data_IF_168155275299
#
_entry.id   IF_168155275299
#
_cell.length_a   1.000
_cell.length_b   1.000
_cell.length_c   1.000
_cell.angle_alpha   90.00
_cell.angle_beta   90.00
_cell.angle_gamma   90.00
#
_symmetry.space_group_name_H-M   'P 1'
#
loop_
_entity.id
_entity.type
_entity.pdbx_description
1 polymer ?
#
# COMPACT_ATOMS: atom_id res chain seq x y z
N UNK A 1 11.93 15.50 -2.31
CA UNK A 1 13.61 15.38 -1.65
C UNK A 1 14.36 14.45 -2.40
N UNK A 2 15.38 14.51 -2.32
CA UNK A 2 16.85 13.77 -2.54
C UNK A 2 16.44 12.70 -1.80
N UNK A 3 16.37 11.50 -1.97
CA UNK A 3 16.54 10.13 -1.64
C UNK A 3 17.64 9.23 -1.76
N UNK A 4 18.98 9.78 -2.83
CA UNK A 4 20.06 9.49 -2.59
C UNK A 4 20.90 8.65 -1.80
N UNK A 5 21.32 7.71 -1.26
CA UNK A 5 22.17 7.05 -0.70
C UNK A 5 21.32 7.19 0.57
N UNK A 6 19.92 7.33 0.44
CA UNK A 6 19.14 7.11 1.80
C UNK A 6 18.71 5.87 2.23
N UNK A 7 18.35 5.28 3.27
CA UNK A 7 17.56 4.11 3.93
C UNK A 7 15.56 4.74 3.62
N UNK A 8 14.90 4.39 2.75
CA UNK A 8 13.47 4.19 2.34
C UNK A 8 12.45 3.53 3.13
N UNK A 9 11.73 3.76 3.67
CA UNK A 9 10.60 3.02 3.95
C UNK A 9 9.67 3.29 2.95
N UNK A 10 8.80 3.10 2.18
CA UNK A 10 7.71 3.37 1.56
C UNK A 10 6.00 2.97 2.26
N UNK A 11 5.89 3.49 2.36
CA UNK A 11 4.45 3.67 3.49
C UNK A 11 3.02 3.59 2.18
N UNK A 12 1.73 2.70 2.50
CA UNK A 12 1.40 2.75 1.79
C UNK A 12 -0.33 1.70 2.40
N UNK A 13 -1.24 2.46 2.03
CA UNK A 13 -2.66 1.92 2.55
C UNK A 13 -2.86 0.46 2.47
N UNK A 14 -2.93 0.02 1.71
CA UNK A 14 -3.61 -1.11 1.20
C UNK A 14 -2.82 -2.00 -0.33
N UNK A 15 -2.06 -2.74 0.17
CA UNK A 15 -1.61 -3.86 -1.09
C UNK A 15 -3.10 -4.88 -1.80
N UNK A 16 -3.43 -4.29 -2.78
CA UNK A 16 -3.89 -4.83 -3.40
C UNK A 16 -3.49 -5.88 -4.62
N UNK A 17 -3.50 -4.74 -5.70
CA UNK A 17 -2.66 -5.93 -7.10
C UNK A 17 -1.56 -6.39 -7.09
N UNK A 18 -1.10 -5.24 -6.91
CA UNK A 18 0.52 -4.75 -6.65
C UNK A 18 1.54 -4.26 -7.19
N UNK A 19 0.62 -3.60 -8.84
CA UNK A 19 0.77 -2.62 -9.60
C UNK A 19 1.55 -1.40 -9.27
N UNK A 20 0.67 -0.57 -8.18
CA UNK A 20 1.25 0.43 -7.57
C UNK A 20 2.39 0.74 -6.52
N UNK A 21 2.56 -0.29 -5.70
CA UNK A 21 3.59 -0.41 -5.03
C UNK A 21 4.86 -1.13 -5.95
N UNK A 22 4.99 -2.12 -7.10
CA UNK A 22 6.04 -2.37 -7.81
C UNK A 22 6.74 -1.01 -8.27
N UNK A 23 5.84 -0.78 -9.38
CA UNK A 23 5.96 0.45 -10.24
C UNK A 23 6.57 1.35 -9.31
N UNK A 24 6.31 2.15 -8.09
CA UNK A 24 7.19 3.41 -6.71
C UNK A 24 8.25 2.54 -6.82
N UNK A 25 8.66 1.14 -6.23
CA UNK A 25 9.62 0.66 -5.54
C UNK A 25 10.75 0.75 -6.93
N UNK A 26 10.35 -0.26 -8.21
CA UNK A 26 11.07 0.38 -9.23
C UNK A 26 11.44 1.73 -9.72
N UNK A 27 10.81 2.68 -9.64
CA UNK A 27 11.24 3.89 -9.71
C UNK A 27 12.10 4.61 -8.83
N UNK A 28 11.86 4.28 -7.58
CA UNK A 28 12.91 4.80 -6.64
C UNK A 28 14.24 4.13 -6.73
N UNK A 29 14.30 2.54 -7.26
CA UNK A 29 15.55 1.92 -7.38
C UNK A 29 16.16 2.43 -8.17
N UNK A 30 15.39 2.73 -9.68
CA UNK A 30 16.44 2.93 -10.70
C UNK A 30 16.44 4.53 -10.80
N UNK A 31 15.78 5.41 -10.17
CA UNK A 31 15.98 7.28 -10.56
C UNK A 31 16.11 7.74 -9.49
N UNK A 32 16.13 6.87 -8.37
CA UNK A 32 17.07 7.96 -6.47
C UNK A 32 18.65 7.03 -6.10
N UNK A 33 18.57 6.39 -6.80
CA UNK A 33 20.02 5.01 -6.20
C UNK A 33 20.05 5.15 -4.53
N UNK A 34 18.84 5.09 -4.10
CA UNK A 34 18.54 4.45 -2.17
C UNK A 34 19.67 3.73 -1.74
N UNK A 35 20.06 3.49 -0.76
CA UNK A 35 20.78 2.63 0.27
C UNK A 35 20.08 1.61 0.43
N UNK A 36 18.87 1.66 0.78
CA UNK A 36 17.56 0.38 0.84
C UNK A 36 15.91 1.12 0.66
N UNK A 37 15.64 -0.11 0.02
CA UNK A 37 13.98 0.15 -0.40
C UNK A 37 12.99 -0.75 0.74
N UNK A 38 12.50 -0.46 1.42
CA UNK A 38 11.60 -1.10 2.43
C UNK A 38 10.03 -0.62 1.99
N UNK A 39 9.18 -1.68 2.13
CA UNK A 39 7.95 -1.37 2.21
C UNK A 39 7.18 -1.92 3.10
N UNK A 40 5.84 -0.86 3.54
CA UNK A 40 5.30 -1.61 4.77
C UNK A 40 3.86 -0.70 4.49
N UNK A 41 2.47 -1.78 4.63
CA UNK A 41 1.23 -1.56 4.22
C UNK A 41 0.20 -1.56 5.61
N UNK A 42 -0.37 -0.76 5.44
CA UNK A 42 -1.66 -0.70 6.96
C UNK A 42 -2.17 -2.13 6.47
N UNK A 43 -2.80 -2.58 5.02
CA UNK A 43 -3.78 -3.07 4.76
C UNK A 43 -3.27 -4.52 3.58
N UNK A 44 -3.29 -5.69 3.58
CA UNK A 44 -2.66 -6.41 2.31
C UNK A 44 -4.08 -7.78 2.56
N UNK A 45 -4.31 -7.35 1.15
CA UNK A 45 -5.46 -8.39 0.69
C UNK A 45 -4.96 -9.59 0.50
N UNK A 46 -5.47 -11.07 0.95
CA UNK A 46 -5.77 -12.14 0.67
C UNK A 46 -6.68 -12.60 -0.69
N UNK A 47 -5.34 -12.34 -1.69
CA UNK A 47 -6.18 -12.70 -3.23
C UNK A 47 -4.85 -13.34 -3.48
N UNK A 48 -5.05 -13.93 -5.06
CA UNK A 48 -3.58 -14.44 -5.35
C UNK A 48 -3.43 -12.66 -6.63
N UNK A 49 -1.83 -12.12 -6.68
CA UNK A 49 -1.61 -11.51 -6.94
C UNK A 49 -1.01 -11.49 -8.74
N UNK A 50 -1.61 -10.59 -9.68
CA UNK A 50 -1.19 -10.24 -10.61
C UNK A 50 0.43 -10.22 -10.61
N UNK A 51 0.56 -9.04 -9.49
CA UNK A 51 2.33 -9.02 -9.75
C UNK A 51 2.75 -9.36 -8.24
N UNK A 52 3.85 -10.07 -8.03
CA UNK A 52 4.44 -10.58 -6.62
C UNK A 52 5.27 -9.54 -6.58
N UNK A 53 4.92 -8.77 -5.04
CA UNK A 53 5.61 -7.62 -4.45
C UNK A 53 5.84 -8.43 -3.33
N UNK A 54 6.79 -8.40 -2.79
CA UNK A 54 7.27 -8.91 -1.07
C UNK A 54 7.04 -7.66 -0.69
N UNK A 55 6.46 -7.68 0.55
CA UNK A 55 6.14 -5.92 1.44
C UNK A 55 6.73 -6.68 2.86
N UNK A 56 7.68 -5.11 3.07
CA UNK A 56 8.72 -5.80 4.87
C UNK A 56 7.57 -6.15 6.32
N UNK A 57 6.78 -4.97 5.70
CA UNK A 57 5.91 -4.99 7.06
C UNK A 57 4.31 -4.73 6.67
N UNK A 58 3.74 -5.24 7.49
CA UNK A 58 2.27 -5.53 7.09
C UNK A 58 1.83 -5.69 8.38
N UNK A 59 0.65 -4.65 8.13
CA UNK A 59 -0.33 -4.16 9.63
C UNK A 59 -1.34 -5.09 10.11
N UNK A 60 -2.13 -5.51 8.97
CA UNK A 60 -3.10 -6.15 8.88
C UNK A 60 -3.31 -7.59 7.56
N UNK A 61 -3.95 -8.84 7.81
CA UNK A 61 -4.36 -9.00 6.22
C UNK A 61 -5.37 -9.66 6.55
N UNK A 62 -5.99 -9.04 5.52
CA UNK A 62 -7.82 -8.52 5.38
C UNK A 62 -8.26 -9.62 4.17
N UNK A 63 -9.38 -10.29 4.25
CA UNK A 63 -10.00 -10.73 2.81
C UNK A 63 -10.38 -9.74 1.60
N UNK A 64 -10.48 -10.25 0.63
CA UNK A 64 -10.62 -9.52 -0.75
C UNK A 64 -11.89 -8.76 -0.63
N UNK A 65 -12.20 -7.96 0.21
CA UNK A 65 -13.13 -7.18 0.56
C UNK A 65 -13.30 -5.20 -0.02
N UNK A 66 -14.34 -4.81 -0.48
CA UNK A 66 -13.55 -3.55 -0.81
C UNK A 66 -14.29 -2.19 0.86
N UNK A 67 -13.20 -1.84 1.47
CA UNK A 67 -12.98 -1.43 2.10
C UNK A 67 -12.94 0.25 2.15
N UNK A 68 -13.07 1.00 3.79
CA UNK A 68 -13.33 2.57 3.48
C UNK A 68 -12.50 2.85 5.29
N UNK A 69 -12.31 3.78 5.42
CA UNK A 69 -12.12 4.70 6.73
C UNK A 69 -10.72 4.59 6.57
N UNK A 70 -9.46 5.02 7.90
CA UNK A 70 -8.47 5.50 8.23
C UNK A 70 -7.97 5.50 7.27
N UNK A 71 -8.33 6.34 6.31
CA UNK A 71 -7.57 7.36 5.04
C UNK A 71 -8.41 6.31 3.36
N UNK A 72 -8.65 5.45 3.41
CA UNK A 72 -9.40 4.94 2.78
C UNK A 72 -10.39 5.47 2.41
N UNK A 73 -10.88 5.38 0.77
CA UNK A 73 -11.89 5.83 0.58
C UNK A 73 -12.85 5.35 -0.57
N UNK A 74 -14.24 5.98 -0.80
CA UNK A 74 -14.97 5.62 -2.03
C UNK A 74 -15.79 7.03 -2.22
N UNK A 75 -15.57 7.21 -3.33
CA UNK A 75 -15.77 8.96 -4.31
C UNK A 75 -15.70 10.18 -2.94
N UNK A 76 -14.14 9.91 -2.59
CA UNK A 76 -13.15 10.88 -1.84
C UNK A 76 -13.88 11.04 -0.54
N UNK A 77 -15.43 9.97 0.13
CA UNK A 77 -15.88 10.28 1.06
C UNK A 77 -15.09 9.17 2.44
N UNK A 78 -15.43 8.78 3.61
CA UNK A 78 -15.41 7.82 4.48
C UNK A 78 -14.07 8.46 5.02
N UNK A 79 -13.13 8.74 4.02
CA UNK A 79 -11.32 9.03 4.50
C UNK A 79 -11.22 9.22 6.46
N UNK A 80 -11.86 9.80 6.67
CA UNK A 80 -11.86 10.38 8.34
C UNK A 80 -12.34 9.60 9.02
N UNK A 81 -12.93 8.22 8.90
CA UNK A 81 -13.26 7.50 9.94
C UNK A 81 -12.48 7.06 10.71
N UNK A 82 -12.50 6.94 11.81
CA UNK A 82 -11.58 6.13 13.13
C UNK A 82 -11.60 4.55 13.01
N UNK A 83 -12.40 3.87 12.20
CA UNK A 83 -12.25 2.80 11.80
C UNK A 83 -12.22 2.26 10.66
N UNK A 84 -12.08 0.68 10.34
CA UNK A 84 -12.22 0.71 8.72
C UNK A 84 -13.11 -0.38 9.00
N UNK A 85 -14.00 -0.37 7.38
CA UNK A 85 -15.25 -0.97 7.06
C UNK A 85 -15.32 -1.61 6.05
N UNK A 86 -16.15 -2.25 6.02
CA UNK A 86 -16.66 -2.59 4.45
C UNK A 86 -17.31 -2.43 3.75
N UNK A 87 -17.10 -1.53 2.69
CA UNK A 87 -17.98 -1.02 1.81
C UNK A 87 -19.34 -2.02 1.06
N UNK A 88 -20.70 -2.18 1.27
CA UNK A 88 -21.38 -3.08 0.89
C UNK A 88 -22.31 -2.10 -0.38
N UNK A 89 -22.26 -2.40 -1.43
CA UNK A 89 -23.26 -2.02 -2.30
C UNK A 89 -25.08 -2.27 -1.99
N UNK A 90 -25.80 -1.48 -2.12
CA UNK A 90 -27.29 -1.91 -2.48
C UNK A 90 -27.63 -2.31 -2.99
#
# INVERSE_FOLDING_TARGET
PDLKERHVLLLDDILDSGHTLAAIITALQEKQTPLSVRSCVLLRKRRQRERAVNVDYVGFDIEDEFVVGYGLDYEEGYRNLPLIGVLRSQ
#
